data_IF_919587742743
#
_entry.id   IF_919587742743
#
_cell.length_a   1.000
_cell.length_b   1.000
_cell.length_c   1.000
_cell.angle_alpha   90.00
_cell.angle_beta   90.00
_cell.angle_gamma   90.00
#
_symmetry.space_group_name_H-M   'P 1'
#
loop_
_entity.id
_entity.type
_entity.pdbx_description
1 polymer ?
#
# COMPACT_ATOMS: atom_id res chain seq x y z
N UNK A 1 -15.10 12.20 12.55
CA UNK A 1 -16.21 10.95 12.59
C UNK A 1 -15.58 10.15 12.39
N UNK A 2 -15.50 9.13 13.35
CA UNK A 2 -14.31 7.67 12.83
C UNK A 2 -15.30 6.84 11.53
N UNK A 3 -14.28 6.73 10.61
CA UNK A 3 -15.09 5.56 9.66
C UNK A 3 -14.95 4.27 9.98
N UNK A 4 -16.23 3.52 9.58
CA UNK A 4 -16.48 2.12 10.05
C UNK A 4 -15.49 1.38 8.90
N UNK A 5 -14.11 0.81 8.98
CA UNK A 5 -13.47 0.11 7.65
C UNK A 5 -14.08 -1.14 7.67
N UNK A 6 -14.15 -1.96 6.94
CA UNK A 6 -14.74 -3.17 6.31
C UNK A 6 -13.95 -4.39 7.14
N UNK A 7 -14.61 -5.22 7.34
CA UNK A 7 -14.07 -6.64 8.22
C UNK A 7 -12.66 -7.10 7.70
N UNK A 8 -11.38 -7.60 7.93
CA UNK A 8 -10.35 -8.21 7.33
C UNK A 8 -9.47 -7.27 6.79
N UNK A 9 -9.85 -5.72 7.11
CA UNK A 9 -8.91 -4.37 7.39
C UNK A 9 -9.30 -3.91 5.19
N UNK A 10 -10.41 -4.86 4.55
CA UNK A 10 -10.08 -3.71 3.22
C UNK A 10 -9.82 -4.72 2.37
N UNK A 11 -9.18 -6.22 2.73
CA UNK A 11 -8.65 -6.63 2.03
C UNK A 11 -9.99 -7.97 1.67
N UNK A 12 -10.32 -8.52 0.19
CA UNK A 12 -10.63 -9.46 -0.08
C UNK A 12 -10.26 -10.47 0.19
N UNK A 13 -11.37 -11.48 0.59
CA UNK A 13 -10.93 -12.74 1.51
C UNK A 13 -9.96 -14.01 0.66
N UNK A 14 -8.98 -14.38 1.23
CA UNK A 14 -7.82 -14.93 0.49
C UNK A 14 -7.14 -14.13 -0.50
N UNK A 15 -6.85 -13.33 -0.70
CA UNK A 15 -6.69 -12.30 -2.02
C UNK A 15 -4.72 -12.09 -1.25
N UNK A 16 -4.71 -12.08 0.03
CA UNK A 16 -3.07 -11.90 0.85
C UNK A 16 -2.10 -12.76 0.55
N UNK A 17 -1.28 -12.26 -0.29
CA UNK A 17 0.02 -12.54 -0.49
C UNK A 17 1.17 -11.70 -0.20
N UNK A 18 2.19 -12.56 0.42
CA UNK A 18 3.58 -11.97 1.14
C UNK A 18 4.59 -12.51 -0.01
N UNK A 19 5.19 -11.21 0.06
CA UNK A 19 6.55 -11.39 -1.36
C UNK A 19 7.70 -10.67 -0.20
N UNK A 20 8.87 -11.16 -0.86
CA UNK A 20 10.34 -10.36 -0.53
C UNK A 20 9.84 -8.80 -1.71
N UNK A 21 10.87 -7.92 -1.56
CA UNK A 21 10.68 -6.66 -2.25
C UNK A 21 10.57 -7.08 -3.70
N UNK A 22 12.12 -7.66 -3.93
CA UNK A 22 12.33 -8.01 -5.47
C UNK A 22 11.28 -8.61 -5.89
N UNK A 23 10.59 -9.65 -5.54
CA UNK A 23 9.46 -10.62 -6.14
C UNK A 23 8.05 -9.36 -6.03
N UNK A 24 7.94 -8.93 -5.50
CA UNK A 24 7.23 -7.70 -5.14
C UNK A 24 6.90 -6.67 -6.13
N UNK A 25 8.10 -6.22 -6.47
CA UNK A 25 8.62 -5.11 -7.56
C UNK A 25 8.89 -5.68 -8.99
N UNK A 26 8.88 -7.21 -9.05
CA UNK A 26 8.72 -7.60 -10.76
C UNK A 26 7.47 -8.18 -10.64
N UNK A 27 6.61 -8.30 -9.80
CA UNK A 27 5.19 -8.47 -10.49
C UNK A 27 4.40 -7.76 -10.54
N UNK A 28 4.74 -6.27 -9.49
CA UNK A 28 3.91 -5.03 -9.59
C UNK A 28 3.88 -3.82 -9.52
N UNK A 29 5.44 -3.82 -10.62
CA UNK A 29 6.52 -2.92 -10.71
C UNK A 29 6.80 -1.99 -9.23
N UNK A 30 7.72 -0.63 -9.69
CA UNK A 30 8.30 -0.52 -8.47
C UNK A 30 7.23 1.00 -8.08
N UNK A 31 6.62 1.73 -8.46
CA UNK A 31 5.79 2.66 -7.56
C UNK A 31 4.96 2.45 -7.12
N UNK A 32 4.39 2.72 -5.78
CA UNK A 32 3.11 3.30 -4.82
C UNK A 32 2.60 3.62 -4.93
N UNK A 33 1.36 4.53 -4.49
CA UNK A 33 0.79 5.76 -4.17
C UNK A 33 0.23 5.53 -2.99
N UNK A 34 -0.59 6.47 -2.14
CA UNK A 34 -1.09 6.93 -1.46
C UNK A 34 -1.98 8.38 -1.30
N UNK A 35 -3.07 8.04 -1.05
CA UNK A 35 -4.47 8.99 -0.65
C UNK A 35 -4.43 8.72 0.95
N UNK A 36 -4.15 10.14 1.61
CA UNK A 36 -3.68 9.72 2.83
C UNK A 36 -2.43 10.53 3.60
N UNK A 37 -2.70 10.76 4.60
CA UNK A 37 -1.00 11.05 5.67
C UNK A 37 -0.13 10.08 5.49
N UNK A 38 1.00 10.19 5.82
CA UNK A 38 1.99 9.10 6.12
C UNK A 38 2.20 8.69 7.04
N UNK A 39 1.07 8.73 8.21
CA UNK A 39 1.23 8.20 9.58
C UNK A 39 0.49 6.89 9.46
N UNK A 40 -0.33 6.78 8.14
CA UNK A 40 -0.65 5.49 7.61
C UNK A 40 -0.35 4.42 6.84
N UNK A 41 -0.31 2.80 7.08
CA UNK A 41 0.65 1.82 6.20
C UNK A 41 0.00 1.42 5.01
N UNK A 42 -1.03 1.81 4.49
CA UNK A 42 -1.59 1.15 3.22
C UNK A 42 -1.25 2.45 2.43
N UNK A 43 -1.11 1.28 1.10
CA UNK A 43 -0.30 1.92 -0.01
C UNK A 43 -1.04 1.62 -1.41
N UNK A 44 -1.27 1.69 -2.60
CA UNK A 44 -1.94 0.82 -3.48
C UNK A 44 -0.64 0.89 -4.56
N UNK A 45 -0.55 -0.26 -5.40
CA UNK A 45 0.41 -0.80 -6.20
C UNK A 45 -0.27 0.16 -7.71
N UNK A 46 0.34 0.61 -8.66
CA UNK A 46 0.08 0.84 -10.25
C UNK A 46 -0.55 -0.41 -11.17
N UNK A 47 -1.25 -0.21 -12.06
CA UNK A 47 -1.37 -1.11 -12.44
C UNK A 47 -1.19 -1.09 -14.06
N UNK A 48 -0.69 -1.62 -14.60
CA UNK A 48 -0.27 -1.17 -16.32
C UNK A 48 0.45 0.21 -16.12
N UNK A 49 1.00 0.33 -15.26
CA UNK A 49 2.11 1.94 -15.38
C UNK A 49 1.13 2.93 -14.80
N UNK A 50 0.00 2.59 -14.46
CA UNK A 50 -0.91 3.57 -14.10
C UNK A 50 -1.71 4.02 -12.49
N UNK A 51 -2.02 4.72 -11.67
CA UNK A 51 -2.57 4.72 -10.62
C UNK A 51 -3.52 4.30 -10.59
N UNK A 52 -4.27 3.44 -9.99
CA UNK A 52 -5.28 3.05 -9.45
C UNK A 52 -6.63 4.15 -9.14
N UNK A 53 -7.80 3.83 -9.77
CA UNK A 53 -8.57 4.78 -9.54
C UNK A 53 -9.00 4.98 -8.28
N UNK A 54 -10.00 6.06 -7.77
CA UNK A 54 -10.04 6.66 -6.19
C UNK A 54 -11.89 5.15 -6.19
N UNK A 55 -11.99 5.10 -6.83
CA UNK A 55 -13.33 3.61 -6.89
C UNK A 55 -12.56 2.34 -6.27
N UNK A 56 -11.43 1.85 -7.34
CA UNK A 56 -10.95 0.74 -7.31
C UNK A 56 -10.07 0.37 -5.86
N UNK A 57 -9.65 1.46 -5.07
CA UNK A 57 -9.26 1.71 -3.58
C UNK A 57 -10.24 1.55 -2.83
N UNK A 58 -11.81 1.65 -2.82
CA UNK A 58 -12.59 1.59 -2.05
C UNK A 58 -12.51 2.50 -0.87
N UNK A 59 -12.04 3.64 -0.96
CA UNK A 59 -11.59 4.85 -0.10
C UNK A 59 -13.06 5.09 0.55
N UNK A 60 -13.58 6.00 1.80
CA UNK A 60 -14.67 7.08 1.93
C UNK A 60 -14.46 8.06 1.42
N UNK A 61 -15.29 9.07 1.31
CA UNK A 61 -15.50 9.75 0.55
C UNK A 61 -14.66 11.11 1.21
N UNK A 62 -14.56 10.95 2.17
CA UNK A 62 -13.38 11.96 3.29
C UNK A 62 -12.20 12.04 2.44
N UNK A 63 -11.72 10.84 2.03
CA UNK A 63 -10.31 10.79 1.78
C UNK A 63 -9.98 12.03 0.53
N UNK A 64 -10.41 12.40 -0.27
CA UNK A 64 -10.52 13.41 -1.27
C UNK A 64 -10.11 14.28 -1.06
N UNK A 65 -10.40 14.78 0.53
CA UNK A 65 -9.48 15.78 0.86
C UNK A 65 -7.95 15.69 1.77
N UNK A 66 -7.52 14.21 1.47
CA UNK A 66 -5.90 13.98 1.77
C UNK A 66 -5.16 14.21 0.70
N UNK A 67 -4.33 14.27 1.02
CA UNK A 67 -2.83 14.50 0.46
C UNK A 67 -3.07 13.08 -0.48
N UNK A 68 -2.31 13.31 -1.82
CA UNK A 68 -2.17 12.09 -2.71
C UNK A 68 -0.21 12.53 -2.79
N UNK A 69 0.32 10.89 -2.78
CA UNK A 69 1.75 11.13 -2.91
C UNK A 69 1.74 9.67 -3.33
N UNK A 70 3.17 10.33 -4.64
CA UNK A 70 3.64 8.49 -4.84
C UNK A 70 5.01 8.64 -4.45
N UNK A 71 5.20 7.16 -4.42
CA UNK A 71 6.16 6.82 -3.70
C UNK A 71 7.28 5.68 -4.83
N UNK A 72 8.67 5.62 -4.71
CA UNK A 72 9.38 4.48 -5.55
C UNK A 72 10.01 3.83 -4.70
N UNK A 73 9.89 2.50 -4.87
CA UNK A 73 10.84 1.08 -3.84
C UNK A 73 11.69 1.22 -3.99
N UNK A 74 12.69 1.37 -2.80
CA UNK A 74 14.42 0.67 -3.48
C UNK A 74 14.35 -0.58 -3.86
N UNK A 75 15.42 -0.46 -4.43
CA UNK A 75 16.04 -1.79 -5.63
C UNK A 75 15.72 -2.66 -5.02
N UNK A 76 16.42 -2.97 -3.66
CA UNK A 76 16.31 -3.76 -2.52
C UNK A 76 16.21 -3.30 -1.48
N UNK A 77 16.31 -4.67 -0.39
CA UNK A 77 15.88 -3.94 1.11
C UNK A 77 17.41 -2.98 1.67
N UNK A 78 17.28 -1.96 1.97
CA UNK A 78 18.12 -1.06 2.55
C UNK A 78 18.79 -2.00 3.69
N UNK A 79 20.01 -1.39 4.02
CA UNK A 79 20.69 -2.63 5.55
C UNK A 79 20.41 -3.01 6.73
N UNK A 80 18.84 -1.80 6.68
CA UNK A 80 18.62 -2.25 8.39
C UNK A 80 17.17 -2.59 8.11
N UNK A 81 16.39 -2.94 7.13
CA UNK A 81 15.33 -3.34 6.69
C UNK A 81 15.48 -4.91 5.70
N UNK A 82 16.49 -5.86 5.85
CA UNK A 82 16.80 -6.92 5.92
C UNK A 82 15.34 -7.96 6.31
N UNK A 83 14.73 -8.59 6.00
CA UNK A 83 14.15 -9.61 6.16
C UNK A 83 12.60 -9.18 6.41
N UNK A 84 12.42 -7.81 6.19
CA UNK A 84 11.20 -7.09 6.16
C UNK A 84 10.26 -7.97 4.60
N UNK A 85 9.13 -8.07 5.05
CA UNK A 85 7.82 -7.95 4.15
C UNK A 85 7.09 -7.52 3.33
N UNK A 86 6.75 -8.17 2.04
CA UNK A 86 5.81 -6.85 1.72
C UNK A 86 4.30 -7.70 1.30
N UNK A 87 3.40 -7.17 1.95
CA UNK A 87 1.93 -7.83 1.32
C UNK A 87 1.20 -6.83 0.58
N UNK A 88 0.75 -8.03 -0.18
CA UNK A 88 -0.25 -7.49 -1.28
C UNK A 88 -1.11 -8.27 -0.83
N UNK A 89 -2.66 -6.96 -1.53
CA UNK A 89 -3.97 -7.77 -1.03
C UNK A 89 -4.88 -7.14 -2.36
N UNK A 90 -5.87 -7.78 -2.66
CA UNK A 90 -7.07 -7.02 -3.10
C UNK A 90 -7.85 -5.58 -2.48
N UNK A 91 -8.37 -4.63 -2.52
CA UNK A 91 -9.19 -3.94 -1.91
C UNK A 91 -10.65 -4.44 -2.23
N UNK A 92 -10.77 -5.00 -1.61
CA UNK A 92 -12.76 -5.29 -1.14
C UNK A 92 -13.43 -4.36 -2.13
N UNK A 93 -14.79 -4.51 -2.52
CA UNK A 93 -15.95 -3.55 -2.61
C UNK A 93 -16.56 -2.98 -1.34
N UNK A 94 -16.27 -1.41 -1.17
CA UNK A 94 -16.85 -0.69 0.14
C UNK A 94 -17.37 0.67 0.28
N UNK A 95 -18.07 1.39 0.78
CA UNK A 95 -18.34 2.66 0.61
C UNK A 95 -18.66 3.05 -0.88
N UNK A 96 -19.76 2.25 -1.39
CA UNK A 96 -20.88 2.34 -2.39
C UNK A 96 -19.71 1.89 -3.98
N UNK A 97 -18.44 1.58 -3.52
CA UNK A 97 -17.35 1.40 -4.50
C UNK A 97 -16.88 -0.08 -5.09
N UNK A 98 -16.42 -0.07 -6.23
CA UNK A 98 -16.09 -1.58 -6.46
C UNK A 98 -15.08 -2.43 -6.03
N UNK A 99 -14.37 -1.82 -5.11
CA UNK A 99 -13.10 -2.24 -5.17
C UNK A 99 -12.34 -2.63 -6.34
N UNK A 100 -10.96 -3.63 -6.01
CA UNK A 100 -10.22 -4.13 -6.86
C UNK A 100 -9.36 -3.44 -7.07
N UNK A 101 -8.37 -2.46 -6.51
CA UNK A 101 -7.03 -2.11 -6.32
C UNK A 101 -6.15 -3.35 -5.46
N UNK A 102 -5.07 -3.46 -5.97
CA UNK A 102 -3.82 -3.96 -5.46
C UNK A 102 -3.59 -3.18 -3.99
N UNK A 103 -4.11 -3.38 -2.57
CA UNK A 103 -3.14 -2.81 -1.66
C UNK A 103 -1.91 -3.56 -1.29
N UNK A 104 -1.30 -2.44 -0.68
CA UNK A 104 -0.08 -3.40 -0.25
C UNK A 104 0.50 -2.50 1.26
N UNK A 105 1.00 -3.38 2.21
CA UNK A 105 1.78 -3.27 3.17
C UNK A 105 3.08 -3.81 3.30
N UNK A 106 3.73 -3.44 4.34
CA UNK A 106 4.97 -3.32 5.00
C UNK A 106 5.21 -4.07 5.86
N UNK A 107 5.79 -4.85 6.18
CA UNK A 107 6.04 -5.54 7.74
C UNK A 107 7.54 -5.64 8.06
N UNK A 108 8.01 -5.44 9.08
CA UNK A 108 9.63 -6.15 9.69
C UNK A 108 9.54 -7.04 10.01
N UNK A 109 11.03 -7.44 10.40
CA UNK A 109 11.31 -9.19 10.89
C UNK A 109 10.47 -9.56 11.89
N UNK A 110 9.58 -8.74 13.08
CA UNK A 110 9.08 -9.12 14.07
C UNK A 110 7.03 -9.19 13.40
N UNK A 111 7.08 -9.29 12.53
CA UNK A 111 6.04 -8.63 12.05
C UNK A 111 4.80 -8.00 12.04
N UNK A 112 5.36 -6.62 12.75
CA UNK A 112 5.14 -5.61 12.78
C UNK A 112 4.59 -4.74 11.75
N UNK A 113 3.21 -4.52 11.41
CA UNK A 113 2.87 -3.50 10.31
C UNK A 113 3.53 -2.09 10.33
N UNK A 114 4.24 -1.58 9.42
CA UNK A 114 5.27 -0.45 9.14
C UNK A 114 4.36 0.98 8.39
N UNK A 115 4.30 2.13 8.88
CA UNK A 115 3.86 3.21 8.34
C UNK A 115 4.70 3.83 6.80
N UNK A 116 4.12 4.55 6.50
CA UNK A 116 4.50 5.00 4.97
C UNK A 116 5.83 6.17 5.77
N UNK A 117 5.38 6.53 6.66
CA UNK A 117 6.78 7.77 7.17
C UNK A 117 7.84 6.87 7.36
N UNK A 118 7.74 5.45 8.31
CA UNK A 118 9.25 4.76 8.62
C UNK A 118 9.64 4.39 7.40
N UNK A 119 9.01 3.33 6.79
CA UNK A 119 8.84 3.30 5.07
C UNK A 119 10.32 4.42 4.43
N UNK A 120 9.84 5.55 4.60
CA UNK A 120 10.80 6.53 3.94
C UNK A 120 12.21 7.05 4.68
N UNK A 121 11.53 6.91 6.00
CA UNK A 121 12.96 7.03 6.95
C UNK A 121 14.05 5.54 7.13
N UNK A 122 13.57 4.56 6.40
CA UNK A 122 14.27 3.50 6.63
C UNK A 122 14.76 3.36 5.00
N UNK A 123 14.56 4.12 4.15
CA UNK A 123 14.77 4.39 2.80
C UNK A 123 14.23 3.27 1.71
N UNK A 124 13.22 2.63 2.40
CA UNK A 124 12.63 1.65 1.64
C UNK A 124 11.90 2.05 0.40
N UNK A 125 11.07 3.23 0.88
CA UNK A 125 10.42 4.62 -0.20
C UNK A 125 11.14 5.57 -0.30
N UNK A 126 11.05 6.32 -1.42
CA UNK A 126 11.31 7.70 -1.79
C UNK A 126 10.70 8.39 -2.52
N UNK A 127 9.85 9.57 -2.06
CA UNK A 127 9.16 10.29 -2.97
C UNK A 127 9.21 10.22 -4.50
N UNK A 128 8.14 9.89 -5.30
CA UNK A 128 8.39 10.17 -6.74
C UNK A 128 7.72 11.37 -7.25
N UNK A 129 8.26 11.91 -7.96
CA UNK A 129 7.93 13.24 -8.72
C UNK A 129 6.75 13.20 -9.98
#
# INVERSE_FOLDING_TARGET
MWNRYPANDGAVIESRQTHDLFKFRSQFGEIVDRVGFEDGSYLYAFKDGEPESFEARSLPVSDLELPYARYRLANGWPAGARGWLVESSVAAPDFGRRGGATQVLFFDEQHSLLTVEELIKSGVLAYEQ
#
